data_IF_945998521420
#
_entry.id   IF_945998521420
#
_cell.length_a   1.000
_cell.length_b   1.000
_cell.length_c   1.000
_cell.angle_alpha   90.00
_cell.angle_beta   90.00
_cell.angle_gamma   90.00
#
_symmetry.space_group_name_H-M   'P 1'
#
loop_
_entity.id
_entity.type
_entity.pdbx_description
1 polymer ?
#
# COMPACT_ATOMS: atom_id res chain seq x y z
N UNK A 1 9.76 -10.18 7.71
CA UNK A 1 10.36 -10.13 6.17
C UNK A 1 10.63 -9.03 6.17
N UNK A 2 10.93 -8.51 4.56
CA UNK A 2 12.02 -7.58 4.32
C UNK A 2 11.48 -6.79 3.24
N UNK A 3 11.96 -5.69 2.61
CA UNK A 3 11.79 -5.25 1.01
C UNK A 3 11.67 -6.01 0.19
N UNK A 4 12.83 -6.92 0.21
CA UNK A 4 13.16 -7.90 -0.82
C UNK A 4 12.20 -8.82 -1.04
N UNK A 5 11.63 -9.76 0.27
CA UNK A 5 10.44 -9.83 -0.01
C UNK A 5 8.83 -9.55 0.08
N UNK A 6 8.96 -8.11 0.20
CA UNK A 6 7.97 -7.64 -0.16
C UNK A 6 7.78 -7.20 -1.75
N UNK A 7 8.59 -7.08 -2.39
CA UNK A 7 8.82 -7.07 -3.51
C UNK A 7 8.69 -8.33 -4.42
N UNK A 8 9.45 -9.47 -4.14
CA UNK A 8 8.88 -10.90 -4.91
C UNK A 8 7.87 -11.16 -4.26
N UNK A 9 7.30 -10.99 -3.09
CA UNK A 9 5.80 -11.49 -3.19
C UNK A 9 4.56 -10.68 -3.81
N UNK A 10 4.87 -9.32 -3.84
CA UNK A 10 4.12 -8.43 -5.52
C UNK A 10 4.04 -8.87 -6.24
N UNK A 11 5.58 -9.02 -7.06
CA UNK A 11 5.29 -9.93 -8.24
C UNK A 11 5.03 -10.93 -8.88
N UNK A 12 5.52 -12.12 -8.14
CA UNK A 12 4.49 -13.07 -7.82
C UNK A 12 2.71 -13.35 -7.72
N UNK A 13 2.75 -12.19 -6.66
CA UNK A 13 0.88 -12.48 -6.61
C UNK A 13 0.54 -11.32 -7.88
N UNK A 14 1.41 -10.48 -8.34
CA UNK A 14 0.39 -10.07 -9.68
C UNK A 14 0.58 -10.80 -10.78
N UNK A 15 1.80 -11.53 -10.85
CA UNK A 15 1.90 -12.90 -12.04
C UNK A 15 0.24 -13.70 -11.83
N UNK A 16 0.15 -14.15 -10.87
CA UNK A 16 -0.89 -15.00 -10.63
C UNK A 16 -2.15 -14.42 -10.92
N UNK A 17 -2.59 -13.19 -10.55
CA UNK A 17 -3.34 -12.16 -10.70
C UNK A 17 -4.00 -12.01 -12.52
N UNK A 18 -2.81 -12.20 -13.39
CA UNK A 18 -3.13 -11.46 -14.48
C UNK A 18 -3.89 -12.52 -15.33
N UNK A 19 -4.41 -13.67 -14.75
CA UNK A 19 -5.23 -14.72 -15.10
C UNK A 19 -6.58 -15.40 -14.16
N UNK A 20 -6.80 -14.11 -12.73
CA UNK A 20 -7.96 -14.15 -12.28
C UNK A 20 -9.08 -14.08 -12.64
N UNK A 21 -10.18 -14.81 -12.08
CA UNK A 21 -11.90 -14.84 -12.65
C UNK A 21 -12.21 -14.47 -10.55
N UNK A 22 -13.13 -14.08 -10.53
CA UNK A 22 -12.86 -13.37 -9.02
C UNK A 22 -14.58 -13.66 -9.23
N UNK A 23 -15.19 -14.53 -8.07
CA UNK A 23 -16.78 -14.11 -7.86
C UNK A 23 -16.82 -13.60 -7.02
N UNK A 24 -18.26 -12.98 -7.62
CA UNK A 24 -19.01 -11.81 -7.13
C UNK A 24 -20.38 -12.45 -5.86
N UNK A 25 -20.10 -12.41 -4.64
CA UNK A 25 -21.43 -12.59 -4.00
C UNK A 25 -22.77 -12.03 -3.93
N UNK A 26 -23.85 -12.61 -3.71
CA UNK A 26 -25.11 -11.41 -4.31
C UNK A 26 -24.83 -10.09 -3.58
N UNK A 27 -24.58 -10.24 -2.78
CA UNK A 27 -24.36 -8.48 -2.42
C UNK A 27 -23.87 -7.89 -3.77
N UNK A 28 -22.00 -7.83 -3.47
CA UNK A 28 -21.74 -7.42 -4.63
C UNK A 28 -22.12 -6.87 -6.18
N UNK A 29 -22.93 -8.38 -6.44
CA UNK A 29 -23.80 -8.40 -7.36
C UNK A 29 -24.78 -7.51 -7.89
N UNK A 30 -25.72 -6.99 -6.58
CA UNK A 30 -26.56 -6.76 -6.53
C UNK A 30 -26.31 -4.76 -6.58
N UNK A 31 -24.79 -4.44 -5.78
CA UNK A 31 -23.92 -3.28 -5.88
C UNK A 31 -23.49 -2.64 -7.22
N UNK A 32 -22.79 -3.67 -7.92
CA UNK A 32 -22.47 -3.65 -9.20
C UNK A 32 -23.49 -3.17 -9.86
N UNK A 33 -24.74 -3.69 -10.05
CA UNK A 33 -25.58 -3.76 -10.58
C UNK A 33 -26.37 -2.05 -10.38
N UNK A 34 -26.44 -2.03 -9.35
CA UNK A 34 -26.98 -0.39 -9.61
C UNK A 34 -25.51 0.84 -9.68
N UNK A 35 -24.78 0.04 -9.70
CA UNK A 35 -23.86 1.19 -9.93
C UNK A 35 -23.66 1.16 -11.30
N UNK A 36 -23.56 -0.02 -12.45
CA UNK A 36 -23.87 0.30 -14.01
C UNK A 36 -24.78 0.87 -14.62
N UNK A 37 -26.06 0.54 -13.43
CA UNK A 37 -27.21 1.12 -14.08
C UNK A 37 -27.50 2.80 -14.00
N UNK A 38 -26.43 3.34 -13.07
CA UNK A 38 -26.49 4.51 -12.30
C UNK A 38 -25.21 5.36 -13.13
N UNK A 39 -24.15 4.61 -13.84
CA UNK A 39 -23.34 5.27 -13.95
C UNK A 39 -22.90 4.97 -15.70
N UNK A 40 -23.63 3.97 -16.34
CA UNK A 40 -23.79 3.89 -17.55
C UNK A 40 -22.47 3.75 -17.89
N UNK A 41 -21.72 2.85 -17.43
CA UNK A 41 -20.37 2.77 -18.21
C UNK A 41 -20.47 1.54 -20.02
N UNK A 42 -19.25 1.85 -20.28
CA UNK A 42 -18.71 0.53 -21.42
C UNK A 42 -19.22 -0.63 -20.99
N UNK A 43 -18.19 -0.88 -19.82
CA UNK A 43 -18.79 -2.45 -19.38
C UNK A 43 -18.21 -2.61 -18.08
N UNK A 44 -19.19 -3.37 -17.31
CA UNK A 44 -19.00 -3.27 -15.70
C UNK A 44 -17.92 -3.60 -15.07
N UNK A 45 -16.62 -4.52 -15.83
CA UNK A 45 -15.05 -4.65 -15.28
C UNK A 45 -14.20 -3.15 -15.03
N UNK A 46 -14.92 -1.85 -15.79
CA UNK A 46 -14.45 -0.90 -15.63
C UNK A 46 -14.40 -0.49 -14.66
N UNK A 47 -15.70 -0.18 -13.96
CA UNK A 47 -15.84 -0.31 -12.44
C UNK A 47 -15.53 -1.06 -11.21
N UNK A 48 -15.44 -2.21 -11.53
CA UNK A 48 -14.54 -3.18 -10.49
C UNK A 48 -12.86 -3.08 -10.51
N UNK A 49 -12.62 -2.43 -11.72
CA UNK A 49 -11.15 -1.77 -11.55
C UNK A 49 -10.88 -0.47 -10.70
N UNK A 50 -11.88 0.19 -11.23
CA UNK A 50 -12.02 1.26 -10.29
C UNK A 50 -12.36 1.53 -8.78
N UNK A 51 -13.09 0.32 -8.19
CA UNK A 51 -13.12 -0.12 -7.16
C UNK A 51 -11.79 -0.40 -6.52
N UNK A 52 -11.47 -1.11 -7.07
CA UNK A 52 -10.02 -1.61 -6.84
C UNK A 52 -8.85 -0.50 -6.35
N UNK A 53 -8.84 0.23 -7.12
CA UNK A 53 -8.35 1.85 -7.10
C UNK A 53 -8.86 2.51 -6.01
N UNK A 54 -10.34 2.80 -6.00
CA UNK A 54 -10.23 3.76 -4.73
C UNK A 54 -10.34 2.99 -2.93
N UNK A 55 -10.40 1.80 -3.26
CA UNK A 55 -9.83 0.60 -2.42
C UNK A 55 -8.35 1.00 -2.15
N UNK A 56 -7.38 1.25 -3.20
CA UNK A 56 -6.12 1.36 -2.44
C UNK A 56 -5.72 2.58 -2.40
N UNK A 57 -6.26 3.13 -2.46
CA UNK A 57 -6.36 4.96 -2.61
C UNK A 57 -6.83 5.28 -1.25
N UNK A 58 -7.93 4.40 -0.85
CA UNK A 58 -8.59 4.61 0.61
C UNK A 58 -7.42 4.21 1.74
N UNK A 59 -6.61 3.16 1.47
CA UNK A 59 -5.77 2.28 2.35
C UNK A 59 -3.94 3.17 2.36
N UNK A 60 -3.85 3.91 1.22
CA UNK A 60 -2.79 4.75 1.07
C UNK A 60 -3.00 5.72 1.97
N UNK A 61 -4.13 6.43 2.28
CA UNK A 61 -4.45 7.94 2.83
C UNK A 61 -5.02 7.80 3.92
N UNK A 62 -5.14 6.23 4.52
CA UNK A 62 -5.45 6.21 5.60
C UNK A 62 -3.88 5.85 6.78
N UNK A 63 -2.74 5.83 5.82
CA UNK A 63 -1.38 4.96 6.67
C UNK A 63 -2.15 3.40 6.03
N UNK A 64 -3.33 2.61 6.94
CA UNK A 64 -3.44 1.11 6.74
C UNK A 64 -2.66 0.65 6.15
N UNK A 65 -2.01 0.85 4.59
CA UNK A 65 -1.17 -0.08 3.91
C UNK A 65 -0.21 -0.14 4.74
N UNK A 66 0.71 1.09 4.92
CA UNK A 66 1.77 1.08 5.90
C UNK A 66 2.01 0.60 7.23
N UNK A 67 0.79 0.66 7.54
CA UNK A 67 0.55 -0.34 9.13
C UNK A 67 1.23 -1.60 8.56
N UNK A 68 0.13 -2.33 7.77
CA UNK A 68 0.43 -3.45 7.52
C UNK A 68 1.49 -3.89 6.77
N UNK A 69 1.92 -3.64 6.43
CA UNK A 69 3.73 -3.46 5.74
C UNK A 69 4.29 -3.24 6.55
N UNK A 70 4.81 -2.57 7.34
CA UNK A 70 5.47 -2.54 8.43
C UNK A 70 5.49 -3.95 9.72
N UNK A 71 4.21 -4.50 9.91
CA UNK A 71 3.89 -5.36 10.42
C UNK A 71 4.12 -6.84 10.11
N UNK A 72 4.41 -6.67 8.66
CA UNK A 72 4.69 -8.30 7.84
C UNK A 72 6.19 -7.78 7.12
N UNK A 73 6.74 -7.27 6.90
CA UNK A 73 7.65 -6.50 5.94
C UNK A 73 8.68 -5.81 6.59
N UNK A 74 8.53 -5.28 7.64
CA UNK A 74 9.44 -4.33 7.84
C UNK A 74 9.46 -3.24 6.96
N UNK A 75 8.84 -2.78 5.83
CA UNK A 75 8.94 -1.99 5.14
C UNK A 75 7.38 -1.07 5.00
N UNK A 76 7.73 -0.13 4.38
CA UNK A 76 6.79 0.71 3.66
C UNK A 76 6.61 0.64 1.83
N UNK A 77 5.07 1.22 2.16
CA UNK A 77 5.17 1.36 0.23
C UNK A 77 6.09 2.76 -0.15
N UNK A 78 6.21 3.45 0.26
CA UNK A 78 7.13 4.59 -0.11
C UNK A 78 8.94 3.64 -0.21
N UNK A 79 9.22 2.94 0.56
CA UNK A 79 10.68 2.21 0.25
C UNK A 79 10.39 1.30 -0.85
N UNK A 80 9.01 0.46 -1.09
CA UNK A 80 8.64 -0.43 -2.40
C UNK A 80 8.56 0.58 -3.33
N UNK A 81 7.90 1.89 -3.47
CA UNK A 81 7.99 3.19 -4.72
C UNK A 81 9.88 3.10 -4.80
N UNK A 82 10.27 3.50 -4.16
CA UNK A 82 12.21 4.08 -3.85
C UNK A 82 12.64 2.65 -4.53
N UNK A 83 12.24 1.26 -3.94
CA UNK A 83 13.45 0.29 -4.40
C UNK A 83 14.71 -0.08 -3.78
N UNK A 84 14.15 0.60 -2.39
CA UNK A 84 15.32 0.77 -1.74
C UNK A 84 14.97 1.43 -0.07
N UNK A 85 15.40 0.24 0.52
CA UNK A 85 15.16 0.91 2.42
C UNK A 85 15.22 2.10 2.89
N UNK A 86 14.68 2.74 3.84
CA UNK A 86 15.19 4.25 4.61
C UNK A 86 16.78 4.03 4.99
N UNK A 87 17.02 2.91 5.32
CA UNK A 87 18.54 2.13 6.10
C UNK A 87 19.40 2.47 4.99
N UNK A 88 19.34 1.86 4.27
CA UNK A 88 20.02 2.27 2.64
C UNK A 88 20.25 3.68 2.16
N UNK A 89 19.11 4.00 2.39
CA UNK A 89 19.09 5.40 2.23
C UNK A 89 19.27 6.53 2.83
N UNK A 90 19.35 6.30 3.94
CA UNK A 90 20.24 7.12 5.38
C UNK A 90 21.96 6.82 5.01
N UNK A 91 22.19 6.10 4.05
CA UNK A 91 24.19 5.40 4.33
C UNK A 91 24.28 4.80 4.88
N UNK A 92 23.42 3.41 5.67
CA UNK A 92 23.69 2.38 6.52
C UNK A 92 24.20 2.78 7.73
N UNK A 93 23.39 3.40 8.63
CA UNK A 93 23.87 3.43 10.19
C UNK A 93 24.83 5.14 10.22
N UNK A 94 24.42 5.96 9.68
CA UNK A 94 24.35 7.46 10.43
C UNK A 94 23.92 7.52 12.13
N UNK A 95 24.74 7.52 12.76
CA UNK A 95 24.39 7.63 14.08
C UNK A 95 24.66 9.33 13.73
N UNK A 96 23.38 9.91 14.33
CA UNK A 96 22.95 10.74 14.91
C UNK A 96 23.94 10.88 16.11
N UNK A 97 24.90 11.83 15.98
CA UNK A 97 25.39 12.40 17.19
C UNK A 97 24.47 12.59 18.30
N UNK A 98 24.00 11.73 19.42
CA UNK A 98 23.92 12.00 20.52
C UNK A 98 24.94 13.48 21.02
N UNK A 99 24.70 14.63 20.69
CA UNK A 99 25.11 15.94 21.28
C UNK A 99 24.55 15.30 23.06
N UNK A 100 25.83 14.50 23.71
CA UNK A 100 25.53 14.63 24.60
C UNK A 100 25.99 15.90 25.87
N UNK A 101 25.52 16.71 24.90
CA UNK A 101 26.15 17.82 25.55
C UNK A 101 24.86 19.33 24.72
N UNK A 102 23.22 19.59 25.29
CA UNK A 102 23.42 20.97 25.08
C UNK A 102 22.00 20.57 25.74
N UNK A 103 22.33 21.32 27.61
CA UNK A 103 21.27 21.65 28.23
C UNK A 103 20.86 23.25 28.41
N UNK A 104 19.53 23.19 26.90
CA UNK A 104 19.13 24.07 27.06
C UNK A 104 17.66 24.57 25.85
N UNK A 105 17.28 24.74 27.12
CA UNK A 105 15.76 25.39 26.71
C UNK A 105 14.60 24.48 25.96
N UNK A 106 13.29 24.39 26.45
CA UNK A 106 12.51 25.18 26.89
C UNK A 106 12.21 25.03 28.59
N UNK A 107 12.41 26.39 29.13
CA UNK A 107 11.75 26.40 30.53
C UNK A 107 10.75 27.91 30.12
N UNK A 108 9.33 27.44 30.58
CA UNK A 108 7.83 28.39 30.00
C UNK A 108 7.12 28.41 29.05
#
# INVERSE_FOLDING_TARGET
>A
MSLDNLVENVQATNSELKDADYDLDREACTELAMLVTALDPEEPDELVRRAIHALFDSYVQTGKLDFNLRSEYDATYDEYLAGMSYDEMAGGGQTFPQDEDEGRRYQY
#
